data_IF_746063068534
#
_entry.id   IF_746063068534
#
_cell.length_a   1.000
_cell.length_b   1.000
_cell.length_c   1.000
_cell.angle_alpha   90.00
_cell.angle_beta   90.00
_cell.angle_gamma   90.00
#
_symmetry.space_group_name_H-M   'P 1'
#
loop_
_entity.id
_entity.type
_entity.pdbx_description
1 polymer ?
#
# COMPACT_ATOMS: atom_id res chain seq x y z
N UNK A 1 -11.52 5.60 36.57
CA UNK A 1 -10.36 6.00 35.20
C UNK A 1 -10.47 5.24 34.25
N UNK A 2 -11.68 4.80 33.44
CA UNK A 2 -11.48 3.87 32.32
C UNK A 2 -10.33 4.58 31.17
N UNK A 3 -9.28 4.01 30.97
CA UNK A 3 -8.55 4.51 29.64
C UNK A 3 -9.36 4.42 28.57
N UNK A 4 -10.02 5.58 27.97
CA UNK A 4 -10.11 5.59 26.31
C UNK A 4 -9.19 4.58 25.32
N UNK A 5 -9.29 3.52 25.14
CA UNK A 5 -8.34 3.13 24.12
C UNK A 5 -8.39 3.62 22.89
N UNK A 6 -7.62 5.07 22.79
CA UNK A 6 -7.66 5.52 21.32
C UNK A 6 -7.46 4.07 20.04
N UNK A 7 -8.39 3.78 19.56
CA UNK A 7 -8.07 2.55 18.96
C UNK A 7 -7.78 2.82 17.53
N UNK A 8 -5.90 3.45 16.98
CA UNK A 8 -5.24 3.11 15.66
C UNK A 8 -5.50 1.38 15.71
N UNK A 9 -5.62 1.52 13.86
CA UNK A 9 -6.23 0.45 13.39
C UNK A 9 -5.24 0.56 12.21
N UNK A 10 -4.03 -0.70 12.04
CA UNK A 10 -3.25 -0.88 11.41
C UNK A 10 -4.04 -2.03 10.26
N UNK A 11 -3.88 -1.93 8.80
CA UNK A 11 -4.41 -2.89 7.84
C UNK A 11 -2.99 -2.92 6.86
N UNK A 12 -3.19 -4.03 6.46
CA UNK A 12 -1.92 -4.43 5.20
C UNK A 12 -2.19 -4.54 4.10
N UNK A 13 -1.71 -3.84 2.83
CA UNK A 13 -1.67 -4.66 1.36
C UNK A 13 -0.34 -4.81 0.97
N UNK A 14 -0.42 -5.32 0.07
CA UNK A 14 0.97 -6.00 -1.14
C UNK A 14 1.42 -4.59 -2.10
N UNK A 15 2.16 -4.79 -2.13
CA UNK A 15 3.36 -4.01 -2.85
C UNK A 15 3.11 -5.16 -4.18
N UNK A 16 2.58 -4.67 -5.59
CA UNK A 16 2.99 -5.58 -6.74
C UNK A 16 4.16 -5.89 -7.02
N UNK A 17 4.32 -6.58 -7.58
CA UNK A 17 6.04 -7.42 -7.95
C UNK A 17 5.62 -8.83 -8.45
N UNK A 18 4.87 -8.77 -9.90
CA UNK A 18 5.15 -9.99 -10.72
C UNK A 18 6.23 -10.75 -11.03
N UNK A 19 7.52 -9.63 -10.63
CA UNK A 19 8.95 -10.60 -10.70
C UNK A 19 9.06 -11.24 -9.65
N UNK A 20 9.20 -11.57 -8.74
CA UNK A 20 8.83 -12.32 -7.63
C UNK A 20 8.99 -13.47 -8.02
N UNK A 21 9.89 -14.83 -7.34
CA UNK A 21 8.80 -16.11 -8.04
C UNK A 21 7.81 -16.28 -6.88
N UNK A 22 7.81 -16.00 -5.77
CA UNK A 22 6.86 -16.31 -4.86
C UNK A 22 5.13 -15.77 -5.39
N UNK A 23 5.31 -14.69 -5.69
CA UNK A 23 3.99 -13.89 -6.39
C UNK A 23 3.88 -15.08 -8.02
N UNK A 24 4.94 -15.08 -8.82
CA UNK A 24 4.72 -16.13 -9.65
C UNK A 24 3.87 -17.36 -9.79
N UNK A 25 4.66 -17.80 -8.61
CA UNK A 25 3.77 -19.11 -8.11
C UNK A 25 2.80 -19.43 -7.33
N UNK A 26 2.13 -17.85 -7.20
CA UNK A 26 0.79 -18.01 -6.63
C UNK A 26 -0.76 -17.72 -7.60
N UNK A 27 0.06 -17.27 -8.77
CA UNK A 27 -0.93 -17.49 -9.93
C UNK A 27 -0.89 -18.69 -10.17
N UNK A 28 -2.30 -19.36 -11.04
CA UNK A 28 -2.16 -20.33 -11.37
C UNK A 28 -1.52 -20.49 -12.68
N UNK A 29 -0.87 -21.84 -13.46
CA UNK A 29 -0.03 -21.64 -14.30
C UNK A 29 -0.86 -21.14 -15.72
N UNK A 30 -1.68 -21.81 -16.01
CA UNK A 30 -2.63 -20.89 -17.41
C UNK A 30 -3.32 -19.95 -16.93
N UNK A 31 -2.79 -18.93 -16.38
CA UNK A 31 -3.56 -17.76 -16.14
C UNK A 31 -2.76 -16.50 -16.98
N UNK A 32 -3.80 -16.12 -18.26
CA UNK A 32 -2.79 -15.08 -18.90
C UNK A 32 -2.50 -13.55 -17.67
N UNK A 33 -1.55 -13.57 -18.40
CA UNK A 33 -0.55 -12.04 -17.70
C UNK A 33 -1.72 -10.76 -17.06
N UNK A 34 -2.42 -10.20 -18.31
CA UNK A 34 -3.16 -9.51 -18.09
C UNK A 34 -4.43 -9.54 -16.99
N UNK A 35 -4.63 -10.82 -16.77
CA UNK A 35 -5.21 -11.36 -15.57
C UNK A 35 -5.05 -11.37 -14.25
N UNK A 36 -4.20 -11.29 -14.26
CA UNK A 36 -2.81 -11.60 -12.92
C UNK A 36 -3.59 -10.58 -11.97
N UNK A 37 -3.34 -9.34 -12.51
CA UNK A 37 -3.81 -8.09 -11.26
C UNK A 37 -5.64 -8.11 -10.91
N UNK A 38 -6.55 -8.66 -11.69
CA UNK A 38 -7.34 -8.97 -11.42
C UNK A 38 -7.68 -10.07 -10.48
N UNK A 39 -7.16 -10.94 -10.89
CA UNK A 39 -6.83 -12.21 -9.62
C UNK A 39 -6.24 -11.59 -8.14
N UNK A 40 -5.01 -10.85 -8.38
CA UNK A 40 -4.96 -10.64 -6.83
C UNK A 40 -5.80 -10.14 -6.33
N UNK A 41 -6.43 -8.77 -7.12
CA UNK A 41 -7.58 -8.02 -6.88
C UNK A 41 -8.55 -8.77 -5.68
N UNK A 42 -8.54 -10.14 -6.08
CA UNK A 42 -9.78 -10.73 -5.12
C UNK A 42 -9.14 -11.53 -3.96
N UNK A 43 -7.62 -11.52 -3.99
CA UNK A 43 -7.17 -11.82 -2.46
C UNK A 43 -7.05 -10.13 -1.46
N UNK A 44 -6.62 -9.25 -2.02
CA UNK A 44 -6.15 -8.62 -1.13
C UNK A 44 -6.66 -7.15 -1.44
N UNK A 45 -7.67 -6.43 -0.28
CA UNK A 45 -7.83 -5.07 -0.59
C UNK A 45 -7.52 -4.01 -1.42
N UNK A 46 -6.01 -3.82 -0.75
CA UNK A 46 -5.44 -2.79 -0.76
C UNK A 46 -4.04 -3.23 -1.69
N UNK A 47 -3.73 -2.31 -2.88
CA UNK A 47 -2.18 -2.89 -3.75
C UNK A 47 -1.71 -1.18 -3.86
N UNK A 48 -0.31 -1.54 -3.75
CA UNK A 48 0.66 -0.59 -4.27
C UNK A 48 1.31 -1.01 -5.52
N UNK A 49 1.39 -0.32 -6.13
CA UNK A 49 1.97 0.10 -7.43
C UNK A 49 2.78 0.46 -7.58
N UNK A 50 4.14 0.23 -7.22
CA UNK A 50 6.04 0.64 -7.10
C UNK A 50 6.22 1.52 -8.65
N UNK A 51 7.03 2.70 -8.36
CA UNK A 51 7.39 3.46 -9.22
C UNK A 51 7.83 2.78 -10.34
N UNK A 52 8.97 2.07 -10.15
CA UNK A 52 9.51 1.34 -11.31
C UNK A 52 8.33 0.55 -12.20
N UNK A 53 6.84 0.29 -12.01
CA UNK A 53 5.74 -0.56 -13.00
C UNK A 53 5.22 0.89 -13.60
N UNK A 54 5.05 2.20 -12.92
CA UNK A 54 3.68 3.56 -12.90
C UNK A 54 3.66 3.78 -14.68
N UNK A 55 4.87 3.43 -15.55
CA UNK A 55 4.56 3.48 -17.00
C UNK A 55 3.22 2.28 -18.05
N UNK A 56 3.54 1.26 -16.90
CA UNK A 56 2.36 -0.15 -17.37
C UNK A 56 1.35 1.05 -17.23
N UNK A 57 1.01 1.34 -16.06
CA UNK A 57 -0.33 1.46 -15.39
C UNK A 57 -0.79 2.48 -16.29
N UNK A 58 -0.16 3.62 -16.55
CA UNK A 58 -0.58 5.35 -17.10
C UNK A 58 -0.49 5.06 -18.58
N UNK A 59 0.03 4.29 -19.38
CA UNK A 59 -0.25 4.35 -20.80
C UNK A 59 -1.17 3.87 -21.44
N UNK A 60 -1.95 2.46 -20.59
CA UNK A 60 -3.45 2.31 -20.99
C UNK A 60 -4.24 1.86 -19.93
N UNK A 61 -5.65 2.03 -19.67
CA UNK A 61 -6.72 2.05 -18.34
C UNK A 61 -7.24 1.06 -18.89
N UNK A 62 -7.33 0.21 -19.47
CA UNK A 62 -8.05 -0.43 -20.29
C UNK A 62 -8.05 -2.05 -19.04
N UNK A 63 -7.31 -2.34 -18.11
CA UNK A 63 -6.88 -3.33 -17.31
C UNK A 63 -7.75 -2.85 -15.95
N UNK A 64 -8.41 -1.84 -15.65
CA UNK A 64 -9.08 -1.21 -14.86
C UNK A 64 -10.71 -1.81 -15.06
N UNK A 65 -11.12 -2.25 -15.80
CA UNK A 65 -12.53 -2.55 -16.24
C UNK A 65 -12.58 -4.18 -15.89
N UNK A 66 -11.42 -4.97 -15.14
CA UNK A 66 -12.03 -6.14 -15.07
C UNK A 66 -11.59 -6.35 -13.21
N UNK A 67 -11.16 -4.97 -12.91
CA UNK A 67 -10.57 -5.12 -11.37
C UNK A 67 -11.96 -5.68 -10.61
N UNK A 68 -11.75 -5.82 -9.34
CA UNK A 68 -12.54 -5.95 -8.16
C UNK A 68 -13.49 -4.70 -7.51
N UNK A 69 -14.45 -4.06 -7.37
CA UNK A 69 -14.76 -2.93 -7.05
C UNK A 69 -14.07 -2.37 -5.67
N UNK A 70 -13.69 -3.69 -4.97
CA UNK A 70 -13.36 -3.17 -3.36
C UNK A 70 -11.67 -3.03 -3.53
N UNK A 71 -11.23 -3.36 -4.88
CA UNK A 71 -9.67 -2.99 -4.83
C UNK A 71 -9.66 -1.56 -4.59
N UNK A 72 -8.65 -1.35 -3.95
CA UNK A 72 -8.20 0.16 -3.64
C UNK A 72 -6.16 0.13 -3.97
N UNK A 73 -6.14 0.73 -5.36
CA UNK A 73 -4.84 0.82 -5.80
C UNK A 73 -4.25 2.23 -5.23
N UNK A 74 -2.93 2.01 -5.11
CA UNK A 74 -1.98 3.54 -4.62
C UNK A 74 -0.71 3.18 -5.43
N UNK A 75 -0.38 4.38 -5.83
CA UNK A 75 0.58 4.34 -6.79
C UNK A 75 2.01 5.28 -6.15
N UNK A 76 3.14 4.72 -5.95
CA UNK A 76 4.52 5.15 -5.69
C UNK A 76 4.75 6.19 -7.34
N UNK A 77 4.81 7.55 -7.06
CA UNK A 77 5.03 8.54 -8.29
C UNK A 77 6.63 8.51 -8.31
N UNK A 78 6.94 7.83 -9.53
CA UNK A 78 8.08 8.23 -10.14
C UNK A 78 9.26 9.85 -9.41
N UNK A 79 10.48 9.68 -8.90
CA UNK A 79 11.00 11.22 -8.11
C UNK A 79 11.79 11.88 -9.34
N UNK A 80 11.35 11.14 -10.69
CA UNK A 80 12.21 11.46 -11.75
C UNK A 80 11.57 11.96 -12.85
N UNK A 81 9.98 11.75 -12.75
CA UNK A 81 8.85 12.50 -13.40
C UNK A 81 8.96 13.52 -13.29
N UNK A 82 9.06 14.82 -14.80
CA UNK A 82 9.38 16.10 -14.81
C UNK A 82 7.72 16.69 -14.85
N UNK A 83 6.78 15.70 -15.00
CA UNK A 83 5.51 16.65 -15.32
C UNK A 83 4.41 15.67 -14.66
N UNK A 84 4.23 15.53 -13.28
CA UNK A 84 3.81 14.41 -12.84
C UNK A 84 1.97 14.72 -13.08
N UNK A 85 1.79 15.73 -13.12
CA UNK A 85 0.23 16.02 -13.25
C UNK A 85 -0.72 15.91 -13.86
N UNK A 86 -0.42 15.85 -14.90
CA UNK A 86 -1.15 15.26 -15.95
C UNK A 86 -1.83 13.72 -16.21
N UNK A 87 -0.46 12.93 -16.19
CA UNK A 87 -0.23 11.19 -15.33
C UNK A 87 -1.42 11.17 -14.28
N UNK A 88 -1.10 11.85 -13.80
CA UNK A 88 -2.01 11.85 -12.29
C UNK A 88 -2.92 11.98 -12.06
N UNK A 89 -3.55 13.11 -12.85
CA UNK A 89 -5.17 12.90 -13.43
C UNK A 89 -5.71 12.29 -13.99
N UNK A 90 -5.06 11.30 -15.17
CA UNK A 90 -5.61 10.24 -15.80
C UNK A 90 -6.10 9.11 -14.83
N UNK A 91 -4.75 9.00 -14.41
CA UNK A 91 -5.22 7.88 -13.33
C UNK A 91 -6.39 7.91 -12.86
N UNK A 92 -6.45 9.01 -12.11
CA UNK A 92 -7.34 9.41 -10.89
C UNK A 92 -8.70 9.06 -11.58
N UNK A 93 -8.99 10.04 -12.49
CA UNK A 93 -10.13 10.48 -13.31
C UNK A 93 -10.57 8.33 -13.59
N UNK A 94 -9.67 7.67 -14.46
CA UNK A 94 -9.82 6.25 -15.01
C UNK A 94 -10.17 5.19 -13.66
N UNK A 95 -9.62 5.26 -12.19
CA UNK A 95 -9.68 4.91 -11.06
C UNK A 95 -10.84 5.44 -10.03
N UNK A 96 -11.13 6.44 -10.48
CA UNK A 96 -12.15 7.38 -9.15
C UNK A 96 -11.98 6.71 -8.33
N UNK A 97 -12.93 6.30 -7.30
CA UNK A 97 -13.15 5.25 -6.12
C UNK A 97 -12.26 4.73 -5.70
N UNK A 98 -12.03 3.76 -6.45
CA UNK A 98 -10.83 2.58 -6.49
C UNK A 98 -9.07 3.02 -6.31
N UNK A 99 -9.03 4.92 -6.20
CA UNK A 99 -7.89 5.36 -6.39
C UNK A 99 -7.20 5.60 -4.73
N UNK A 100 -6.67 4.78 -3.84
CA UNK A 100 -6.41 4.63 -2.25
C UNK A 100 -5.18 6.17 -2.47
N UNK A 101 -4.27 6.27 -3.11
CA UNK A 101 -3.67 7.32 -2.88
C UNK A 101 -2.52 7.36 -3.84
N UNK A 102 -2.01 8.93 -4.01
CA UNK A 102 -0.47 8.60 -5.16
C UNK A 102 0.19 9.32 -4.08
N UNK A 103 1.82 8.16 -3.80
CA UNK A 103 2.52 8.94 -2.87
C UNK A 103 4.09 9.23 -4.01
N UNK A 104 4.28 10.69 -3.01
CA UNK A 104 5.24 11.16 -3.54
C UNK A 104 6.21 12.01 -2.97
N UNK A 105 7.51 12.33 -3.26
CA UNK A 105 8.39 13.04 -2.48
C UNK A 105 7.61 14.30 -1.95
N UNK A 106 6.77 15.34 -2.85
CA UNK A 106 6.45 17.07 -2.58
C UNK A 106 5.53 16.95 -3.41
N UNK A 107 4.04 17.02 -2.42
CA UNK A 107 2.83 16.81 -3.48
C UNK A 107 2.56 18.12 -3.92
N UNK A 108 3.67 19.07 -3.57
CA UNK A 108 3.26 20.60 -3.66
C UNK A 108 3.31 20.84 -5.20
N UNK A 109 4.69 19.99 -6.20
CA UNK A 109 5.02 20.02 -7.28
C UNK A 109 3.36 20.02 -8.45
N UNK A 110 2.10 19.46 -7.87
CA UNK A 110 1.24 19.42 -8.84
C UNK A 110 0.72 20.64 -8.55
N UNK A 111 -0.55 21.34 -9.93
CA UNK A 111 -0.90 22.42 -9.54
C UNK A 111 -2.72 21.96 -8.95
N UNK A 112 -2.89 23.17 -8.51
CA UNK A 112 -4.42 23.07 -7.70
C UNK A 112 -5.30 22.36 -8.13
N UNK A 113 -5.76 21.53 -7.76
CA UNK A 113 -7.40 21.13 -8.44
C UNK A 113 -7.25 19.90 -9.26
N UNK A 114 -5.71 19.06 -9.50
CA UNK A 114 -5.99 18.64 -10.32
C UNK A 114 -6.12 16.97 -10.39
N UNK A 115 -6.24 16.82 -8.63
CA UNK A 115 -7.00 15.95 -7.85
C UNK A 115 -7.71 16.17 -6.42
N UNK A 116 -8.70 15.36 -6.61
CA UNK A 116 -9.72 15.62 -5.09
C UNK A 116 -8.72 15.70 -3.98
N UNK A 117 -8.83 16.54 -2.73
CA UNK A 117 -8.28 16.33 -1.36
C UNK A 117 -8.28 14.85 -0.72
N UNK A 118 -7.40 14.87 -0.32
CA UNK A 118 -6.88 13.32 0.71
C UNK A 118 -6.65 11.88 -0.44
N UNK A 119 -5.98 12.40 -2.00
CA UNK A 119 -5.30 11.46 -2.50
C UNK A 119 -4.18 11.58 -2.66
N UNK A 120 -3.23 12.68 -2.55
CA UNK A 120 -1.89 12.52 -2.12
C UNK A 120 -1.16 12.48 -1.33
N UNK A 121 -0.55 11.62 -0.63
CA UNK A 121 0.32 11.76 0.59
C UNK A 121 1.92 11.95 0.00
N UNK A 122 2.43 12.99 1.04
CA UNK A 122 3.43 13.77 0.94
C UNK A 122 4.28 12.67 1.71
N UNK A 123 5.82 12.73 1.52
CA UNK A 123 6.95 11.42 2.04
C UNK A 123 7.29 12.33 3.53
N UNK A 124 7.02 11.75 4.58
CA UNK A 124 7.02 11.90 5.52
C UNK A 124 8.52 11.13 6.50
N UNK A 125 9.19 11.92 7.42
CA UNK A 125 10.50 10.20 8.07
C UNK A 125 9.92 9.10 8.54
N UNK A 126 10.43 8.15 7.74
CA UNK A 126 10.29 6.77 7.87
C UNK A 126 10.06 5.95 9.20
N UNK A 127 9.98 4.49 9.62
CA UNK A 127 9.85 4.33 10.63
C UNK A 127 11.69 4.56 11.64
N UNK A 128 11.45 4.66 12.79
CA UNK A 128 13.03 4.31 13.08
C UNK A 128 13.33 2.86 12.73
N UNK A 129 14.75 3.03 13.01
CA UNK A 129 15.34 1.52 12.61
C UNK A 129 15.05 0.59 13.55
N UNK A 130 14.39 -0.22 13.16
CA UNK A 130 13.66 -1.43 14.25
C UNK A 130 13.97 -2.72 13.77
N UNK A 131 14.04 -4.03 14.46
CA UNK A 131 14.32 -5.11 14.09
C UNK A 131 12.57 -5.71 13.12
N UNK A 132 13.75 -6.88 12.15
CA UNK A 132 12.92 -7.22 11.23
C UNK A 132 12.48 -6.03 10.30
N UNK A 133 12.52 -4.93 10.37
CA UNK A 133 12.79 -4.10 8.92
C UNK A 133 14.06 -3.82 7.76
N UNK A 134 14.08 -4.09 6.90
CA UNK A 134 15.62 -3.34 6.13
C UNK A 134 15.35 -2.37 5.44
N UNK A 135 13.89 -1.82 5.39
CA UNK A 135 13.86 -0.65 4.71
C UNK A 135 12.32 0.35 5.02
N UNK A 136 12.09 0.93 5.36
CA UNK A 136 10.78 1.84 5.42
C UNK A 136 10.84 2.94 5.17
N UNK A 137 8.95 3.69 4.57
CA UNK A 137 8.91 4.51 3.77
C UNK A 137 7.88 4.97 4.53
N UNK A 138 7.05 6.45 4.53
CA UNK A 138 6.13 6.67 5.17
C UNK A 138 5.53 7.93 4.70
N UNK A 139 4.49 7.93 3.84
CA UNK A 139 3.59 8.97 3.42
C UNK A 139 2.68 9.20 4.22
N UNK A 140 1.81 10.56 4.63
CA UNK A 140 1.17 11.44 4.83
C UNK A 140 0.54 12.78 4.51
N UNK A 141 -1.05 12.60 4.54
CA UNK A 141 -1.58 13.27 4.66
C UNK A 141 -2.62 14.04 5.22
N UNK A 142 -3.21 14.80 5.67
CA UNK A 142 -4.53 15.03 6.79
C UNK A 142 -5.30 14.04 7.31
N UNK A 143 -5.56 12.54 6.55
CA UNK A 143 -6.70 11.61 6.79
C UNK A 143 -6.09 10.27 7.44
N UNK A 144 -4.54 10.22 6.18
CA UNK A 144 -4.02 8.77 6.36
C UNK A 144 -2.73 8.95 6.38
N UNK A 145 -2.14 7.67 6.63
CA UNK A 145 -1.00 7.21 6.63
C UNK A 145 -0.69 6.58 5.97
N UNK A 146 0.31 6.15 5.48
CA UNK A 146 0.76 5.07 4.46
C UNK A 146 2.00 4.70 4.81
N UNK A 147 2.51 3.66 4.66
CA UNK A 147 3.85 2.75 5.42
C UNK A 147 3.96 2.09 4.36
N UNK A 148 5.46 2.18 3.26
CA UNK A 148 5.87 1.08 2.72
C UNK A 148 7.29 0.20 3.30
N UNK A 149 7.15 -0.87 3.65
CA UNK A 149 8.03 -1.92 4.50
C UNK A 149 8.85 -2.85 3.66
N UNK A 150 10.14 -3.19 3.62
CA UNK A 150 10.56 -3.65 3.16
C UNK A 150 10.88 -4.88 4.57
N UNK A 151 10.78 -5.90 4.71
CA UNK A 151 10.73 -7.16 5.80
C UNK A 151 12.37 -7.50 5.81
N UNK A 152 13.18 -7.96 6.75
CA UNK A 152 14.23 -8.51 6.64
C UNK A 152 13.86 -10.02 6.10
N UNK A 153 14.83 -10.80 5.55
CA UNK A 153 14.82 -11.90 4.58
C UNK A 153 14.99 -13.03 5.81
N UNK A 154 13.70 -13.75 5.81
CA UNK A 154 13.85 -15.15 6.86
C UNK A 154 13.25 -14.58 8.21
N UNK A 155 12.26 -13.46 8.08
CA UNK A 155 11.70 -13.88 9.62
C UNK A 155 10.75 -14.90 9.69
N UNK A 156 10.60 -14.76 10.88
CA UNK A 156 10.13 -16.18 11.74
C UNK A 156 8.61 -15.30 11.92
N UNK A 157 7.87 -15.95 12.54
CA UNK A 157 6.14 -15.19 13.44
C UNK A 157 6.67 -14.16 14.17
N UNK A 158 7.34 -14.35 15.41
CA UNK A 158 7.88 -13.23 16.67
C UNK A 158 8.69 -11.74 15.84
N UNK A 159 9.22 -12.41 14.51
CA UNK A 159 9.87 -11.22 13.88
C UNK A 159 8.66 -10.07 13.07
N UNK A 160 7.72 -10.74 12.79
CA UNK A 160 6.57 -10.28 11.85
C UNK A 160 6.11 -9.65 12.85
N UNK A 161 5.46 -10.04 14.03
CA UNK A 161 4.88 -9.37 15.03
C UNK A 161 5.56 -8.15 15.49
N UNK A 162 6.96 -8.10 15.62
CA UNK A 162 7.25 -6.86 15.94
C UNK A 162 7.81 -6.01 14.88
N UNK A 163 7.91 -6.18 13.69
CA UNK A 163 7.54 -5.51 12.99
C UNK A 163 5.99 -4.66 12.87
N UNK A 164 4.99 -5.37 13.10
CA UNK A 164 3.77 -4.68 12.48
C UNK A 164 3.37 -4.16 14.42
N UNK A 165 4.00 -4.41 15.35
CA UNK A 165 4.19 -3.75 16.36
C UNK A 165 4.78 -2.26 16.38
N UNK A 166 5.98 -2.34 15.47
CA UNK A 166 6.77 -1.13 15.38
C UNK A 166 6.08 -0.49 14.62
N UNK A 167 5.37 -0.79 13.14
CA UNK A 167 4.46 0.42 12.30
C UNK A 167 3.60 0.51 13.28
N UNK A 168 3.13 -0.01 13.88
CA UNK A 168 1.28 0.21 14.57
C UNK A 168 2.31 1.23 15.66
N UNK A 169 2.79 1.45 16.42
CA UNK A 169 3.42 2.30 17.50
C UNK A 169 4.04 3.43 16.93
N UNK A 170 4.16 4.01 15.64
CA UNK A 170 4.35 5.06 14.97
C UNK A 170 3.06 5.82 14.73
N UNK A 171 1.76 5.13 14.67
CA UNK A 171 0.61 5.59 13.81
C UNK A 171 0.28 6.65 14.69
N UNK A 172 -0.01 7.95 14.26
CA UNK A 172 -0.39 9.34 15.20
C UNK A 172 -1.79 8.74 15.34
N UNK A 173 -2.21 9.86 16.53
CA UNK A 173 -3.35 9.39 17.44
C UNK A 173 -4.91 9.51 16.62
N UNK A 174 -4.93 10.19 15.75
CA UNK A 174 -5.81 10.06 14.64
C UNK A 174 -5.48 9.56 13.05
N UNK A 175 -6.10 8.22 12.34
CA UNK A 175 -6.02 8.26 11.33
C UNK A 175 -5.97 7.01 10.74
N UNK A 176 -6.66 6.68 9.51
CA UNK A 176 -6.61 5.23 8.97
C UNK A 176 -5.15 5.00 8.66
N UNK A 177 -4.47 4.07 8.83
CA UNK A 177 -3.27 3.32 8.46
C UNK A 177 -3.47 2.39 7.73
N UNK A 178 -2.08 2.10 6.87
CA UNK A 178 -1.76 1.20 6.21
C UNK A 178 -0.61 0.86 5.92
N UNK A 179 -0.21 -0.46 5.98
CA UNK A 179 1.49 -0.75 5.67
C UNK A 179 1.16 -1.59 4.17
N UNK A 180 2.09 -1.38 3.43
CA UNK A 180 2.29 -1.53 2.43
C UNK A 180 3.43 -2.50 2.36
N UNK A 181 3.33 -4.70 2.36
CA UNK A 181 4.66 -5.03 2.67
C UNK A 181 5.22 -5.53 1.15
N UNK A 182 6.34 -5.31 0.91
CA UNK A 182 7.21 -5.83 0.04
C UNK A 182 7.68 -7.32 0.36
N UNK A 183 6.85 -7.63 0.40
CA UNK A 183 6.46 -9.58 0.69
C UNK A 183 5.88 -10.65 -0.51
N UNK A 184 6.09 -11.44 -0.23
CA UNK A 184 5.53 -12.55 -0.62
C UNK A 184 3.84 -12.88 -0.10
N UNK A 185 3.28 -13.64 -0.92
CA UNK A 185 1.51 -13.93 -0.53
C UNK A 185 1.98 -14.90 0.61
N UNK A 186 2.58 -15.75 0.98
CA UNK A 186 2.48 -16.32 2.37
C UNK A 186 2.70 -15.37 3.52
N UNK A 187 4.00 -14.64 3.13
CA UNK A 187 4.18 -13.86 4.42
C UNK A 187 3.30 -12.62 4.71
N UNK A 188 2.26 -12.18 3.51
CA UNK A 188 1.30 -11.05 3.81
C UNK A 188 -0.33 -12.01 4.44
N UNK A 189 -0.07 -13.19 4.11
CA UNK A 189 -0.98 -13.97 4.86
C UNK A 189 -1.32 -14.09 6.49
N UNK A 190 -0.04 -14.46 6.74
CA UNK A 190 0.56 -14.47 8.02
C UNK A 190 0.52 -13.43 8.99
N UNK A 191 1.36 -11.76 8.17
CA UNK A 191 0.99 -10.88 8.59
C UNK A 191 -0.27 -10.20 8.97
N UNK A 192 -1.21 -10.58 8.34
CA UNK A 192 -3.00 -10.43 8.49
C UNK A 192 -3.58 -11.46 9.53
N UNK A 193 -2.72 -12.61 9.72
CA UNK A 193 -3.41 -13.29 10.31
C UNK A 193 -2.80 -13.06 11.64
N UNK A 194 -1.53 -12.53 12.23
CA UNK A 194 -0.61 -11.46 13.15
C UNK A 194 -1.36 -10.43 13.43
N UNK A 195 -1.85 -9.18 13.00
CA UNK A 195 -2.58 -8.42 13.27
C UNK A 195 -3.64 -8.64 13.60
N UNK A 196 -4.43 -9.66 13.41
CA UNK A 196 -5.86 -10.35 13.89
C UNK A 196 -5.98 -10.85 15.27
N UNK A 197 -4.77 -11.60 15.35
CA UNK A 197 -4.51 -12.26 16.63
C UNK A 197 -4.15 -11.33 18.10
N UNK A 198 -3.55 -9.77 17.20
CA UNK A 198 -2.58 -9.47 18.47
C UNK A 198 -3.52 -8.03 18.26
N UNK A 199 -4.81 -7.96 18.02
CA UNK A 199 -6.06 -7.38 18.75
C UNK A 199 -5.35 -5.66 17.61
N UNK A 200 -4.35 -5.89 16.73
CA UNK A 200 -4.13 -4.53 16.07
C UNK A 200 -4.51 -4.40 14.58
N UNK A 201 -5.19 -5.57 14.52
CA UNK A 201 -6.32 -5.13 13.40
C UNK A 201 -7.48 -4.25 13.00
N UNK A 202 -7.45 -3.50 12.09
CA UNK A 202 -9.12 -2.44 12.33
C UNK A 202 -10.12 -3.35 12.25
N UNK A 203 -10.86 -3.25 12.85
CA UNK A 203 -12.48 -3.99 13.25
C UNK A 203 -13.22 -3.01 12.33
N UNK A 204 -13.24 -2.82 11.09
CA UNK A 204 -14.71 -2.36 10.77
C UNK A 204 -15.82 -2.28 11.38
N UNK A 205 -16.42 -1.26 11.56
CA UNK A 205 -17.88 -1.36 12.34
C UNK A 205 -19.03 -1.12 10.72
#
# INVERSE_FOLDING_TARGET
>A
MGSAASGHSLRVGAVHDDADPAWKAFYPEDLPEDWRLAYYGNYWKDLLIPAGEWEQFTLDSNWIRDLPDALRLYFEVPDDLAEPGDPCARLAAALGPRLGGLLMVDPSVLPAGVLPPGQFLGRAPGLPASDGIAASAAFVNETSVVLVLTPEPGLGPPGWRSLLEAAHACLPAAREAIAFLRAGPRELELAETILRLSGLAWRGR
#
